data_IF_325504471110
#
_entry.id   IF_325504471110
#
_cell.length_a   1.000
_cell.length_b   1.000
_cell.length_c   1.000
_cell.angle_alpha   90.00
_cell.angle_beta   90.00
_cell.angle_gamma   90.00
#
_symmetry.space_group_name_H-M   'P 1'
#
loop_
_entity.id
_entity.type
_entity.pdbx_description
1 polymer ?
#
# COMPACT_ATOMS: atom_id res chain seq x y z
N UNK A 1 9.37 -8.51 -56.48
CA UNK A 1 8.49 -8.33 -57.20
C UNK A 1 6.53 -7.91 -56.75
N UNK A 2 6.43 -6.94 -57.26
CA UNK A 2 4.78 -6.83 -57.08
C UNK A 2 4.45 -6.40 -55.49
N UNK A 3 4.84 -5.00 -54.97
CA UNK A 3 4.13 -3.80 -55.17
C UNK A 3 2.40 -3.64 -55.33
N UNK A 4 1.75 -3.07 -54.23
CA UNK A 4 1.11 -1.66 -53.61
C UNK A 4 -0.20 -2.02 -54.55
N UNK A 5 -1.10 -0.91 -54.09
CA UNK A 5 -1.28 0.46 -52.78
C UNK A 5 -2.89 0.14 -52.55
N UNK A 6 -2.85 1.52 -51.62
CA UNK A 6 -3.80 1.95 -50.99
C UNK A 6 -4.63 3.27 -52.13
N UNK A 7 -5.65 3.32 -51.83
CA UNK A 7 -6.29 4.30 -52.14
C UNK A 7 -6.90 5.81 -50.85
N UNK A 8 -6.57 6.37 -51.12
CA UNK A 8 -7.18 7.75 -50.67
C UNK A 8 -8.21 8.89 -50.74
N UNK A 9 -8.23 9.75 -50.01
CA UNK A 9 -8.86 10.65 -49.88
C UNK A 9 -10.32 11.08 -50.63
N UNK A 10 -11.63 11.44 -50.22
CA UNK A 10 -11.50 13.40 -50.00
C UNK A 10 -13.07 13.41 -49.36
N UNK A 11 -12.95 14.55 -48.94
CA UNK A 11 -13.54 15.63 -48.65
C UNK A 11 -14.60 16.08 -48.99
N UNK A 12 -15.87 16.77 -48.87
CA UNK A 12 -16.54 17.68 -49.73
C UNK A 12 -17.67 18.36 -48.92
N UNK A 13 -17.25 19.76 -48.21
CA UNK A 13 -17.99 20.82 -47.47
C UNK A 13 -19.67 20.73 -48.37
N UNK A 14 -20.17 21.32 -47.67
CA UNK A 14 -21.47 22.03 -48.71
C UNK A 14 -22.04 22.79 -47.34
N UNK A 15 -22.05 24.43 -47.07
CA UNK A 15 -22.26 25.82 -47.48
C UNK A 15 -23.63 26.13 -47.10
N UNK A 16 -24.05 26.84 -46.02
CA UNK A 16 -24.94 28.17 -46.38
C UNK A 16 -26.13 27.83 -47.19
N UNK A 17 -26.78 28.37 -46.43
CA UNK A 17 -27.35 29.74 -46.18
C UNK A 17 -29.35 30.16 -45.87
N UNK A 18 -29.37 31.33 -44.82
CA UNK A 18 -30.63 32.61 -45.24
C UNK A 18 -31.70 32.30 -44.95
N UNK A 19 -32.26 33.35 -44.14
CA UNK A 19 -33.71 33.80 -43.95
C UNK A 19 -34.40 34.03 -42.74
N UNK A 20 -34.09 35.51 -42.78
CA UNK A 20 -34.76 36.45 -41.75
C UNK A 20 -36.20 36.61 -42.13
N UNK A 21 -36.78 36.92 -41.21
CA UNK A 21 -38.25 37.98 -41.16
C UNK A 21 -38.86 38.12 -40.26
N UNK A 22 -38.74 39.75 -40.02
CA UNK A 22 -39.50 40.35 -38.71
C UNK A 22 -40.83 40.45 -39.20
N UNK A 23 -41.76 40.09 -38.23
CA UNK A 23 -43.05 40.65 -37.74
C UNK A 23 -43.51 41.12 -36.26
N UNK A 24 -43.37 42.90 -36.25
CA UNK A 24 -43.72 43.22 -34.82
C UNK A 24 -45.51 42.90 -35.43
N UNK A 25 -45.87 42.62 -33.81
CA UNK A 25 -47.19 43.25 -33.38
C UNK A 25 -46.90 43.16 -31.77
N UNK A 26 -47.85 45.00 -31.35
CA UNK A 26 -48.11 45.05 -29.87
C UNK A 26 -49.10 44.91 -29.84
N UNK A 27 -49.96 44.06 -29.01
CA UNK A 27 -51.01 44.75 -28.12
C UNK A 27 -50.73 44.28 -26.10
N UNK A 28 -50.91 45.85 -26.23
CA UNK A 28 -51.39 46.03 -24.51
C UNK A 28 -52.08 44.79 -24.04
N UNK A 29 -51.52 44.33 -23.00
CA UNK A 29 -53.17 43.99 -22.03
C UNK A 29 -52.34 43.85 -19.99
N UNK A 30 -52.49 44.67 -19.79
CA UNK A 30 -52.65 43.93 -17.80
C UNK A 30 -51.59 43.30 -17.23
N UNK A 31 -51.09 44.62 -16.05
CA UNK A 31 -50.28 44.08 -14.96
C UNK A 31 -50.98 43.23 -14.35
N UNK A 32 -51.11 41.95 -14.05
CA UNK A 32 -51.43 41.01 -12.68
C UNK A 32 -49.94 41.26 -12.11
N UNK A 33 -49.55 41.87 -10.68
CA UNK A 33 -48.24 41.08 -9.96
C UNK A 33 -48.90 39.68 -9.19
N UNK A 34 -47.88 39.10 -9.79
CA UNK A 34 -47.79 37.66 -9.07
C UNK A 34 -46.63 38.17 -8.06
N UNK A 35 -46.22 37.37 -6.71
CA UNK A 35 -45.35 37.49 -6.20
C UNK A 35 -44.28 36.66 -6.61
N UNK A 36 -43.10 37.06 -6.54
CA UNK A 36 -42.05 36.35 -7.09
C UNK A 36 -41.66 35.34 -6.55
N UNK A 37 -41.94 34.20 -7.50
CA UNK A 37 -40.43 32.61 -7.26
C UNK A 37 -39.19 33.56 -7.28
N UNK A 38 -38.68 33.09 -6.00
CA UNK A 38 -37.28 33.55 -6.20
C UNK A 38 -36.49 32.16 -7.14
N UNK A 39 -35.65 32.50 -8.18
CA UNK A 39 -34.92 31.65 -8.99
C UNK A 39 -33.83 31.01 -7.93
N UNK A 40 -33.94 29.95 -7.87
CA UNK A 40 -32.69 28.90 -6.85
C UNK A 40 -31.14 29.54 -7.29
N UNK A 41 -30.77 29.88 -7.16
CA UNK A 41 -29.30 30.47 -6.93
C UNK A 41 -28.68 29.51 -7.32
N UNK A 42 -27.90 29.53 -8.53
CA UNK A 42 -26.77 28.30 -9.06
C UNK A 42 -25.97 28.05 -8.02
N UNK A 43 -26.53 26.81 -7.13
CA UNK A 43 -25.19 26.33 -6.60
C UNK A 43 -23.90 26.44 -6.67
N UNK A 44 -22.98 26.94 -6.56
CA UNK A 44 -21.65 27.46 -6.74
C UNK A 44 -21.20 25.95 -7.19
N UNK A 45 -20.50 25.63 -8.08
CA UNK A 45 -20.09 24.28 -8.46
C UNK A 45 -19.00 24.03 -7.58
N UNK A 46 -19.05 23.35 -6.18
CA UNK A 46 -17.93 22.87 -5.75
C UNK A 46 -16.95 22.76 -6.18
N UNK A 47 -15.62 23.14 -6.35
CA UNK A 47 -14.33 22.53 -7.20
C UNK A 47 -14.56 21.07 -6.21
N UNK A 48 -13.50 19.99 -7.11
CA UNK A 48 -14.05 18.60 -6.66
C UNK A 48 -12.77 18.72 -5.01
N UNK A 49 -13.27 17.97 -4.70
CA UNK A 49 -12.60 18.39 -3.16
C UNK A 49 -11.19 16.97 -3.58
N UNK A 50 -10.26 17.82 -2.91
CA UNK A 50 -8.69 17.34 -3.30
C UNK A 50 -9.06 16.12 -2.49
N UNK A 51 -8.41 15.03 -3.09
CA UNK A 51 -8.30 13.38 -2.61
C UNK A 51 -7.11 13.03 -1.85
N UNK A 52 -6.82 12.35 -0.91
CA UNK A 52 -5.40 11.97 -0.70
C UNK A 52 -4.72 12.06 -1.37
N UNK A 53 -5.05 10.85 -2.32
CA UNK A 53 -3.65 11.07 -3.70
C UNK A 53 -3.13 12.17 -3.96
N UNK A 54 -3.85 13.53 -3.94
CA UNK A 54 -3.56 14.57 -5.05
C UNK A 54 -2.28 15.03 -3.42
N UNK A 55 -2.95 15.09 -2.50
CA UNK A 55 -2.60 15.88 -1.58
C UNK A 55 -1.01 15.26 -1.48
N UNK A 56 -1.16 13.95 -1.27
CA UNK A 56 0.51 13.30 -1.05
C UNK A 56 1.68 13.38 -2.21
N UNK A 57 0.64 13.14 -3.26
CA UNK A 57 1.46 13.46 -4.83
C UNK A 57 2.31 14.73 -4.98
N UNK A 58 1.23 15.82 -3.99
CA UNK A 58 1.93 17.38 -3.58
C UNK A 58 2.90 17.31 -2.97
N UNK A 59 3.08 16.07 -2.01
CA UNK A 59 4.52 16.32 -1.20
C UNK A 59 5.58 15.10 -1.01
N UNK A 60 5.13 14.72 -2.48
CA UNK A 60 6.06 13.84 -3.48
C UNK A 60 6.01 12.61 -2.54
N UNK A 61 5.14 12.06 -1.22
CA UNK A 61 4.54 10.66 -0.72
C UNK A 61 3.16 9.90 -1.59
N UNK A 62 3.56 8.58 -1.39
CA UNK A 62 3.03 7.87 -1.72
C UNK A 62 1.92 7.58 -1.05
N UNK A 63 0.54 7.40 -0.91
CA UNK A 63 -0.63 7.33 -0.01
C UNK A 63 -0.86 5.67 -0.56
N UNK A 64 -1.03 4.78 0.33
CA UNK A 64 -1.41 3.18 0.01
C UNK A 64 -2.35 2.60 0.78
N UNK A 65 -2.70 1.54 0.30
CA UNK A 65 -4.21 1.03 1.02
C UNK A 65 -3.25 -0.90 1.03
N UNK A 66 -3.21 -1.62 2.03
CA UNK A 66 -3.48 -3.28 2.07
C UNK A 66 -4.91 -3.58 1.46
N UNK A 67 -4.94 -4.49 0.36
CA UNK A 67 -6.33 -4.71 0.10
C UNK A 67 -6.37 -6.34 -0.65
N UNK A 68 -7.73 -6.63 -0.53
CA UNK A 68 -7.94 -8.29 -0.78
C UNK A 68 -8.84 -8.17 -2.25
N UNK A 69 -8.65 -8.90 -3.03
CA UNK A 69 -8.85 -8.55 -4.55
C UNK A 69 -10.60 -9.20 -4.12
N UNK A 70 -11.02 -10.20 -3.24
CA UNK A 70 -12.04 -10.71 -3.08
C UNK A 70 -13.21 -8.65 -3.34
N UNK A 71 -12.72 -8.10 -2.58
CA UNK A 71 -13.47 -6.42 -2.33
C UNK A 71 -13.87 -5.70 -3.75
N UNK A 72 -12.83 -6.40 -4.63
CA UNK A 72 -13.06 -5.20 -6.06
C UNK A 72 -14.17 -5.00 -6.25
N UNK A 73 -14.83 -5.79 -6.15
CA UNK A 73 -16.07 -6.13 -6.62
C UNK A 73 -17.48 -5.33 -6.07
N UNK A 74 -16.95 -5.25 -4.92
CA UNK A 74 -17.91 -3.88 -4.71
C UNK A 74 -17.58 -2.97 -4.82
N UNK A 75 -18.69 -1.64 -5.10
CA UNK A 75 -18.62 -0.55 -6.08
C UNK A 75 -17.81 0.90 -5.60
N UNK A 76 -18.70 0.89 -4.07
CA UNK A 76 -17.80 1.89 -3.42
C UNK A 76 -16.54 1.83 -2.83
N UNK A 77 -15.72 0.29 -2.61
CA UNK A 77 -14.65 -0.23 -2.07
C UNK A 77 -13.76 0.38 -3.24
N UNK A 78 -14.05 -0.07 -4.71
CA UNK A 78 -13.33 -0.22 -5.69
C UNK A 78 -13.22 1.55 -6.07
N UNK A 79 -14.22 2.34 -6.23
CA UNK A 79 -14.67 3.55 -5.94
C UNK A 79 -13.44 4.51 -5.10
N UNK A 80 -13.03 3.97 -4.07
CA UNK A 80 -12.43 5.00 -2.95
C UNK A 80 -11.06 4.42 -3.64
N UNK A 81 -10.95 2.98 -3.26
CA UNK A 81 -9.44 2.59 -3.57
C UNK A 81 -8.79 2.90 -5.15
N UNK A 82 -9.54 3.08 -5.71
CA UNK A 82 -8.93 3.91 -6.75
C UNK A 82 -8.71 5.19 -7.47
N UNK A 83 -9.53 5.96 -6.20
CA UNK A 83 -9.22 7.68 -6.36
C UNK A 83 -8.64 7.84 -5.37
N UNK A 84 -8.92 7.53 -4.29
CA UNK A 84 -7.46 8.54 -3.17
C UNK A 84 -6.59 7.89 -2.65
N UNK A 85 -6.17 6.70 -3.15
CA UNK A 85 -4.82 6.19 -3.31
C UNK A 85 -4.61 5.63 -4.71
N UNK A 86 -2.77 6.04 -4.27
CA UNK A 86 -1.74 6.04 -5.13
C UNK A 86 -0.76 4.81 -5.65
N UNK A 87 -1.24 3.70 -4.36
CA UNK A 87 -0.54 2.43 -4.36
C UNK A 87 -1.39 1.77 -3.75
N UNK A 88 -1.58 0.33 -4.01
CA UNK A 88 -2.19 -0.58 -3.35
C UNK A 88 -0.86 -1.86 -3.38
N UNK A 89 -1.53 -2.84 -2.16
CA UNK A 89 -0.49 -3.55 -1.78
C UNK A 89 -1.63 -4.85 -1.55
N UNK A 90 -1.19 -6.00 -1.91
CA UNK A 90 -2.05 -7.14 -1.41
C UNK A 90 -2.07 -7.52 0.14
N UNK A 91 -2.94 -7.43 0.56
CA UNK A 91 -3.32 -8.08 1.91
C UNK A 91 -2.73 -9.49 1.71
N UNK A 92 -3.17 -10.53 1.43
CA UNK A 92 -2.55 -12.16 1.45
C UNK A 92 -2.47 -12.67 -0.03
N UNK A 93 -2.63 -11.89 -0.94
CA UNK A 93 -2.61 -12.88 -2.42
C UNK A 93 -0.81 -13.15 -2.83
N UNK A 94 -0.04 -12.24 -2.55
CA UNK A 94 0.98 -12.14 -3.13
C UNK A 94 1.84 -13.36 -1.53
N UNK A 95 1.39 -13.58 -0.61
CA UNK A 95 1.94 -14.51 0.90
C UNK A 95 2.39 -15.65 0.15
N UNK A 96 3.55 -16.21 0.44
CA UNK A 96 4.09 -17.84 -0.10
C UNK A 96 3.17 -18.91 -0.13
N UNK A 97 2.34 -18.97 0.59
CA UNK A 97 0.98 -20.16 0.87
C UNK A 97 -0.02 -19.47 -0.10
N UNK A 98 -0.83 -18.83 -0.57
CA UNK A 98 -1.96 -18.33 -1.34
C UNK A 98 -0.80 -18.61 -2.68
N UNK A 99 0.01 -17.96 -2.84
CA UNK A 99 0.32 -17.64 -4.15
C UNK A 99 1.06 -18.84 -4.80
N UNK A 100 2.32 -19.93 -3.80
CA UNK A 100 2.61 -20.91 -4.22
C UNK A 100 2.41 -22.06 -3.17
N UNK A 101 1.11 -22.35 -3.55
CA UNK A 101 0.22 -23.56 -2.34
C UNK A 101 0.61 -25.12 -2.69
N UNK A 102 1.25 -25.48 -4.00
CA UNK A 102 1.67 -26.42 -4.32
C UNK A 102 3.03 -27.02 -4.57
N UNK A 103 3.40 -27.91 -4.39
CA UNK A 103 5.23 -28.18 -4.54
C UNK A 103 5.59 -27.86 -6.24
N UNK A 104 6.93 -27.51 -6.24
CA UNK A 104 7.15 -27.59 -7.62
C UNK A 104 7.30 -28.65 -8.44
N UNK A 105 6.87 -29.74 -7.72
CA UNK A 105 6.72 -31.06 -8.70
C UNK A 105 5.21 -31.16 -9.62
N UNK A 106 4.20 -30.23 -8.75
CA UNK A 106 3.12 -30.22 -9.94
C UNK A 106 2.57 -29.29 -10.55
N UNK A 107 2.13 -29.94 -11.72
CA UNK A 107 1.64 -29.32 -13.28
C UNK A 107 1.34 -27.75 -12.70
N UNK A 108 0.53 -27.25 -11.79
CA UNK A 108 0.04 -26.00 -11.48
C UNK A 108 0.62 -25.25 -9.83
N UNK A 109 1.84 -24.97 -10.13
CA UNK A 109 2.29 -25.02 -8.17
C UNK A 109 1.22 -23.88 -7.78
N UNK A 110 1.53 -22.79 -8.79
CA UNK A 110 1.40 -21.45 -8.39
C UNK A 110 -0.29 -21.31 -9.05
N UNK A 111 -1.02 -20.64 -8.01
CA UNK A 111 -2.11 -19.47 -8.00
C UNK A 111 -1.54 -17.71 -8.01
N UNK A 112 -1.92 -17.74 -9.46
CA UNK A 112 -1.74 -16.01 -9.82
C UNK A 112 -3.18 -15.40 -9.59
N UNK A 113 -4.34 -15.79 -9.40
CA UNK A 113 -5.43 -14.99 -9.91
C UNK A 113 -5.68 -14.19 -9.15
N UNK A 114 -5.49 -13.84 -7.76
CA UNK A 114 -5.77 -12.77 -6.97
C UNK A 114 -4.71 -11.30 -7.04
N UNK A 115 -3.51 -12.16 -7.23
CA UNK A 115 -2.18 -10.95 -7.30
C UNK A 115 -2.40 -10.35 -8.71
N UNK A 116 -2.56 -11.29 -9.74
CA UNK A 116 -2.99 -10.67 -10.98
C UNK A 116 -4.00 -9.69 -10.74
N UNK A 117 -5.50 -9.93 -10.48
CA UNK A 117 -6.14 -9.36 -10.29
C UNK A 117 -5.78 -7.34 -9.68
N UNK A 118 -5.37 -7.95 -8.64
CA UNK A 118 -5.04 -6.59 -8.02
C UNK A 118 -3.92 -5.79 -8.71
N UNK A 119 -3.37 -6.50 -9.27
CA UNK A 119 -1.94 -5.46 -10.19
C UNK A 119 -3.28 -4.61 -11.60
N UNK A 120 -3.89 -6.02 -11.94
CA UNK A 120 -4.86 -5.12 -13.36
C UNK A 120 -5.65 -4.19 -12.62
N UNK A 121 -6.32 -4.04 -11.69
CA UNK A 121 -6.90 -2.87 -11.01
C UNK A 121 -5.89 -1.76 -10.37
N UNK A 122 -4.64 -1.78 -10.23
CA UNK A 122 -4.19 -0.89 -10.02
C UNK A 122 -3.22 -0.13 -11.67
N UNK A 123 -3.38 -0.91 -12.40
CA UNK A 123 -3.06 -0.23 -14.14
C UNK A 123 -4.12 0.68 -14.17
N UNK A 124 -5.20 -0.05 -14.29
CA UNK A 124 -6.88 0.77 -14.95
C UNK A 124 -6.34 1.94 -13.78
N UNK A 125 -6.35 2.04 -12.51
CA UNK A 125 -6.76 3.50 -11.30
C UNK A 125 -5.33 4.61 -11.74
N UNK A 126 -4.12 3.76 -12.32
CA UNK A 126 -2.95 4.37 -12.56
C UNK A 126 -2.17 4.73 -11.16
N UNK A 127 -2.16 3.46 -10.56
CA UNK A 127 -1.83 2.96 -8.67
C UNK A 127 -0.38 2.38 -9.11
N UNK A 128 0.35 2.32 -8.42
CA UNK A 128 1.86 1.70 -8.28
C UNK A 128 1.34 0.47 -7.59
N UNK A 129 2.10 -1.11 -7.30
CA UNK A 129 2.07 -2.22 -6.58
C UNK A 129 2.88 -1.94 -6.01
N UNK A 130 2.98 -2.49 -4.45
CA UNK A 130 3.87 -3.22 -3.31
C UNK A 130 3.58 -4.43 -3.13
N UNK A 131 4.40 -5.24 -3.16
CA UNK A 131 4.27 -6.76 -3.19
C UNK A 131 4.81 -7.32 -1.79
N UNK A 132 3.72 -8.10 -1.28
CA UNK A 132 4.07 -8.49 0.31
C UNK A 132 3.24 -9.95 0.31
N UNK A 133 4.07 -10.50 0.66
CA UNK A 133 6.06 -10.96 1.20
C UNK A 133 6.00 -12.01 0.44
N UNK A 134 7.25 -11.90 0.08
CA UNK A 134 8.20 -13.51 -0.31
C UNK A 134 8.49 -14.53 0.53
N UNK A 135 9.00 -14.08 1.77
CA UNK A 135 9.62 -14.62 2.93
C UNK A 135 8.99 -13.96 4.57
N UNK A 136 8.33 -15.00 4.87
CA UNK A 136 7.76 -14.65 6.14
C UNK A 136 7.62 -16.29 6.83
N UNK A 137 7.31 -16.22 8.49
CA UNK A 137 7.15 -17.44 9.35
C UNK A 137 5.80 -17.22 9.13
N UNK A 138 4.91 -16.62 8.29
CA UNK A 138 3.55 -16.80 8.97
C UNK A 138 3.19 -17.94 7.49
N UNK A 139 1.89 -17.92 7.18
CA UNK A 139 1.05 -18.74 6.01
C UNK A 139 2.44 -18.97 4.68
N UNK A 140 3.30 -20.01 5.26
CA UNK A 140 4.17 -21.18 4.18
C UNK A 140 3.33 -22.26 4.31
N UNK A 141 3.09 -22.91 3.12
CA UNK A 141 2.26 -23.68 3.07
C UNK A 141 2.79 -25.15 3.31
N UNK A 142 1.88 -26.14 3.51
CA UNK A 142 2.21 -26.95 4.72
C UNK A 142 3.08 -28.26 3.49
N UNK A 143 3.08 -28.14 2.34
CA UNK A 143 4.03 -28.82 1.52
C UNK A 143 5.48 -28.64 1.86
N UNK A 144 6.08 -27.19 2.28
CA UNK A 144 7.09 -26.62 3.29
C UNK A 144 7.27 -27.11 4.19
N UNK A 145 6.79 -26.67 5.21
CA UNK A 145 5.98 -26.66 6.80
C UNK A 145 6.60 -28.62 6.84
N UNK A 146 5.50 -29.46 6.45
CA UNK A 146 5.73 -30.43 6.81
C UNK A 146 7.16 -31.34 6.36
N UNK A 147 7.53 -30.70 4.97
CA UNK A 147 8.55 -31.74 4.32
C UNK A 147 9.76 -31.80 5.04
N UNK A 148 10.74 -32.79 4.66
CA UNK A 148 11.88 -33.27 5.31
C UNK A 148 13.08 -32.78 4.18
N UNK A 149 13.51 -31.38 4.47
CA UNK A 149 13.89 -30.77 3.19
C UNK A 149 15.72 -30.62 4.33
N UNK A 150 16.80 -30.90 3.94
CA UNK A 150 18.15 -30.89 3.96
C UNK A 150 18.15 -28.38 3.43
N UNK A 151 19.19 -28.04 4.23
CA UNK A 151 19.28 -26.49 3.85
C UNK A 151 19.83 -26.30 2.67
N UNK A 152 20.09 -26.92 1.42
CA UNK A 152 20.25 -27.06 0.33
C UNK A 152 19.22 -26.62 -0.69
N UNK A 153 17.94 -28.07 -0.51
CA UNK A 153 17.27 -27.82 -0.80
C UNK A 153 15.78 -26.95 -0.32
N UNK A 154 15.71 -26.50 0.41
CA UNK A 154 15.34 -25.22 1.63
C UNK A 154 15.59 -23.74 0.62
N UNK A 155 16.78 -23.72 0.47
CA UNK A 155 17.49 -22.99 -0.04
C UNK A 155 16.52 -23.11 -1.83
N UNK A 156 16.96 -23.75 -2.14
CA UNK A 156 16.44 -24.11 -3.73
C UNK A 156 15.17 -23.70 -4.07
N UNK A 157 14.46 -24.23 -2.75
CA UNK A 157 12.58 -23.95 -2.75
C UNK A 157 12.71 -22.18 -2.93
N UNK A 158 12.87 -21.82 -1.99
CA UNK A 158 12.76 -20.52 -1.74
C UNK A 158 13.44 -19.37 -2.61
N UNK A 159 14.93 -19.78 -3.26
CA UNK A 159 15.20 -19.23 -4.58
C UNK A 159 14.00 -19.00 -5.91
N UNK A 160 13.25 -20.55 -5.88
CA UNK A 160 12.41 -20.83 -7.19
C UNK A 160 11.32 -20.08 -7.24
N UNK A 161 10.90 -19.99 -5.70
CA UNK A 161 9.87 -19.13 -5.35
C UNK A 161 10.32 -17.72 -5.34
N UNK A 162 11.16 -17.10 -4.94
CA UNK A 162 11.28 -15.24 -5.33
C UNK A 162 11.22 -15.33 -6.56
N UNK A 163 12.18 -16.24 -7.54
CA UNK A 163 12.50 -15.74 -9.19
C UNK A 163 10.88 -15.89 -9.97
N UNK A 164 10.04 -16.91 -9.04
CA UNK A 164 9.12 -17.28 -10.08
C UNK A 164 8.26 -16.34 -9.72
N UNK A 165 8.07 -15.18 -8.71
CA UNK A 165 7.02 -14.60 -8.16
C UNK A 165 7.14 -12.95 -8.62
N UNK A 166 8.62 -12.92 -8.86
CA UNK A 166 9.47 -11.78 -8.69
C UNK A 166 9.40 -11.29 -10.84
N UNK A 167 9.81 -12.60 -11.01
CA UNK A 167 9.72 -12.56 -12.78
C UNK A 167 7.97 -12.17 -13.41
N UNK A 168 7.23 -13.10 -12.62
CA UNK A 168 5.83 -12.36 -13.12
C UNK A 168 5.48 -11.03 -13.21
N UNK A 169 5.92 -10.67 -11.76
CA UNK A 169 5.69 -9.10 -11.56
C UNK A 169 6.74 -7.97 -12.02
N UNK A 170 7.75 -8.52 -12.76
CA UNK A 170 8.71 -7.39 -13.23
C UNK A 170 8.43 -6.31 -13.88
N UNK A 171 8.78 -5.12 -13.59
CA UNK A 171 8.34 -3.96 -13.91
C UNK A 171 6.40 -3.44 -13.76
N UNK A 172 5.69 -4.16 -12.96
CA UNK A 172 4.14 -4.39 -12.86
C UNK A 172 4.12 -3.70 -10.98
N UNK A 173 5.06 -4.30 -10.22
CA UNK A 173 5.32 -4.00 -9.19
C UNK A 173 7.08 -3.41 -8.84
N UNK A 174 6.98 -2.16 -7.98
CA UNK A 174 7.72 -1.21 -7.82
C UNK A 174 8.40 -1.44 -6.79
N UNK A 175 8.26 -1.79 -5.76
CA UNK A 175 8.81 -2.25 -4.38
C UNK A 175 8.46 -3.44 -3.80
N UNK A 176 9.07 -4.54 -3.22
CA UNK A 176 9.01 -5.92 -2.70
C UNK A 176 9.15 -6.02 -1.27
N UNK A 177 8.63 -6.98 -0.24
CA UNK A 177 9.21 -6.97 1.18
C UNK A 177 9.27 -8.10 1.09
N UNK A 178 10.73 -8.19 0.74
CA UNK A 178 11.47 -9.24 1.06
C UNK A 178 11.32 -10.38 1.53
N UNK A 179 11.58 -10.07 2.97
CA UNK A 179 12.07 -10.89 4.31
C UNK A 179 10.88 -9.48 5.02
N UNK A 180 9.60 -10.49 6.09
CA UNK A 180 8.89 -9.92 6.77
C UNK A 180 9.03 -10.33 7.98
N UNK A 181 9.04 -9.96 8.78
CA UNK A 181 9.28 -10.14 10.75
C UNK A 181 10.41 -11.04 11.12
N UNK A 182 11.59 -11.12 10.59
CA UNK A 182 12.90 -12.08 11.10
C UNK A 182 13.13 -11.46 12.01
N UNK A 183 12.71 -10.90 13.18
CA UNK A 183 13.26 -10.95 14.64
C UNK A 183 12.06 -10.75 15.64
N UNK A 184 12.56 -11.32 16.68
CA UNK A 184 11.59 -10.79 18.03
C UNK A 184 11.72 -9.94 18.65
N UNK A 185 11.16 -9.60 19.55
CA UNK A 185 11.28 -8.36 20.22
C UNK A 185 12.13 -8.09 20.94
N UNK A 186 12.78 -9.14 21.50
CA UNK A 186 14.30 -8.76 22.02
C UNK A 186 15.62 -8.71 21.20
N UNK A 187 15.45 -8.87 19.67
CA UNK A 187 15.76 -8.38 19.09
C UNK A 187 17.04 -9.59 18.45
N UNK A 188 16.52 -11.05 19.10
CA UNK A 188 17.06 -12.34 18.78
C UNK A 188 16.01 -12.34 16.97
N UNK A 189 17.13 -13.39 16.14
CA UNK A 189 16.39 -13.72 15.37
C UNK A 189 15.34 -14.74 15.73
N UNK A 190 13.88 -14.58 15.23
CA UNK A 190 12.94 -15.29 14.73
C UNK A 190 13.08 -17.07 14.53
N UNK A 191 13.15 -17.98 15.19
CA UNK A 191 13.08 -19.46 15.00
C UNK A 191 11.56 -19.54 13.80
N UNK A 192 12.49 -20.22 12.93
CA UNK A 192 11.68 -20.36 11.33
C UNK A 192 12.19 -21.51 10.75
N UNK A 193 11.16 -22.38 9.72
CA UNK A 193 11.77 -23.01 8.82
C UNK A 193 13.20 -22.29 7.81
N UNK A 194 13.17 -21.23 7.82
CA UNK A 194 14.34 -20.50 6.74
C UNK A 194 15.58 -20.18 7.62
N UNK A 195 15.68 -20.10 9.27
CA UNK A 195 16.36 -19.91 10.16
C UNK A 195 17.35 -21.09 10.99
N UNK A 196 15.93 -21.88 11.40
CA UNK A 196 16.46 -23.09 12.11
C UNK A 196 17.37 -23.87 11.64
N UNK A 197 18.09 -25.07 11.88
CA UNK A 197 18.13 -26.35 11.65
C UNK A 197 17.54 -27.64 11.04
N UNK A 198 17.47 -27.44 9.28
CA UNK A 198 18.45 -27.46 8.63
C UNK A 198 18.18 -26.27 8.14
N UNK A 199 17.75 -25.24 8.36
CA UNK A 199 17.20 -23.66 7.60
C UNK A 199 18.44 -23.24 6.77
N UNK A 200 18.06 -22.22 5.95
CA UNK A 200 19.08 -21.66 5.30
C UNK A 200 20.18 -20.79 6.16
N UNK A 201 21.61 -21.10 6.00
CA UNK A 201 22.46 -20.79 6.64
C UNK A 201 22.39 -20.87 8.25
N UNK A 202 21.97 -22.22 8.87
CA UNK A 202 21.11 -22.40 9.77
C UNK A 202 21.93 -21.48 11.05
N UNK A 203 21.67 -20.25 11.95
CA UNK A 203 22.35 -20.29 13.41
C UNK A 203 23.07 -18.67 12.91
N UNK A 204 23.10 -18.65 11.62
CA UNK A 204 24.11 -17.93 10.84
C UNK A 204 23.89 -16.65 11.03
N UNK A 205 23.27 -15.94 12.03
CA UNK A 205 22.27 -14.55 11.66
C UNK A 205 21.41 -14.13 10.74
N UNK A 206 21.74 -13.05 10.14
CA UNK A 206 20.52 -12.98 8.89
C UNK A 206 20.94 -13.22 7.40
N UNK A 207 21.97 -14.60 7.48
CA UNK A 207 22.17 -15.29 5.98
C UNK A 207 20.99 -15.44 5.05
N UNK A 208 20.01 -15.77 5.61
CA UNK A 208 18.61 -15.88 4.88
C UNK A 208 18.08 -14.76 4.28
N UNK A 209 18.32 -14.11 4.99
CA UNK A 209 17.66 -12.69 4.47
C UNK A 209 18.57 -12.05 3.72
N UNK A 210 19.84 -12.36 3.60
CA UNK A 210 21.09 -11.76 2.80
C UNK A 210 20.82 -12.83 1.38
N UNK A 211 20.85 -13.72 1.91
CA UNK A 211 19.99 -14.52 0.03
C UNK A 211 19.07 -14.38 -0.53
N UNK A 212 18.12 -13.94 0.20
CA UNK A 212 16.59 -13.56 -0.47
C UNK A 212 16.53 -12.32 -1.47
N UNK A 213 17.14 -11.29 -0.42
CA UNK A 213 17.64 -10.15 -1.05
C UNK A 213 18.17 -10.18 -2.22
N UNK A 214 19.39 -10.98 -2.42
CA UNK A 214 19.98 -11.19 -3.75
C UNK A 214 19.41 -11.76 -4.38
N UNK A 215 18.42 -12.76 -3.77
CA UNK A 215 18.03 -13.46 -5.51
C UNK A 215 16.64 -12.61 -6.17
N UNK A 216 16.18 -11.85 -5.01
CA UNK A 216 14.88 -10.90 -5.36
C UNK A 216 15.67 -9.78 -6.40
N UNK A 217 16.85 -9.12 -6.06
CA UNK A 217 17.62 -8.45 -7.19
C UNK A 217 18.06 -9.23 -8.45
N UNK A 218 18.11 -10.23 -8.36
CA UNK A 218 18.53 -10.96 -9.77
C UNK A 218 17.46 -11.02 -10.40
N UNK A 219 16.03 -11.76 -9.62
CA UNK A 219 15.06 -11.75 -10.42
C UNK A 219 14.48 -10.36 -11.00
N UNK A 220 14.22 -9.22 -10.25
CA UNK A 220 14.02 -8.02 -10.97
C UNK A 220 14.94 -6.67 -10.36
N UNK A 221 15.86 -6.58 -11.20
CA UNK A 221 16.88 -5.59 -11.15
C UNK A 221 16.30 -4.29 -10.39
N UNK A 222 14.79 -3.82 -11.32
CA UNK A 222 14.18 -2.80 -11.10
C UNK A 222 13.94 -2.22 -10.19
N UNK A 223 13.14 -3.34 -8.91
CA UNK A 223 12.41 -3.43 -8.37
C UNK A 223 12.95 -2.88 -6.95
N UNK A 224 12.44 -2.24 -6.18
CA UNK A 224 12.75 -1.96 -4.35
C UNK A 224 13.00 -2.79 -3.28
N UNK A 225 13.55 -3.07 -3.41
CA UNK A 225 13.76 -4.30 -1.92
C UNK A 225 13.86 -4.05 -0.48
N UNK A 226 12.61 -4.42 0.25
CA UNK A 226 12.49 -3.71 1.40
C UNK A 226 12.55 -5.10 2.59
N UNK A 227 12.96 -4.81 3.85
CA UNK A 227 12.96 -5.87 5.03
C UNK A 227 11.68 -4.94 5.61
N UNK A 228 10.62 -5.58 6.44
CA UNK A 228 9.13 -4.81 7.06
C UNK A 228 9.00 -5.80 8.51
N UNK A 229 9.05 -5.19 9.06
CA UNK A 229 8.46 -5.51 10.48
C UNK A 229 7.64 -4.43 11.54
N UNK A 230 6.85 -5.49 12.35
CA UNK A 230 6.29 -4.40 13.05
C UNK A 230 6.60 -4.52 14.64
N UNK A 231 6.53 -3.46 15.62
CA UNK A 231 7.11 -2.93 16.95
C UNK A 231 8.66 -2.32 16.70
N UNK A 232 9.22 -2.05 15.29
CA UNK A 232 9.83 -1.38 14.96
C UNK A 232 10.21 0.41 14.65
N UNK A 233 8.78 0.87 14.84
CA UNK A 233 8.99 2.34 15.07
C UNK A 233 9.77 3.09 15.76
N UNK A 234 9.63 2.66 17.08
CA UNK A 234 11.00 3.29 18.23
C UNK A 234 12.06 2.75 17.89
N UNK A 235 13.10 3.03 18.71
CA UNK A 235 14.40 3.02 18.99
C UNK A 235 14.37 1.81 19.99
N UNK A 236 14.84 0.55 20.35
CA UNK A 236 14.01 -0.53 20.52
C UNK A 236 15.20 -1.73 20.27
N UNK A 237 15.13 -2.46 21.27
CA UNK A 237 16.24 -3.95 20.73
C UNK A 237 15.99 -4.49 19.60
N UNK A 238 14.43 -4.60 18.79
CA UNK A 238 14.23 -5.08 17.67
C UNK A 238 14.92 -4.22 16.66
N UNK A 239 14.22 -3.04 16.86
CA UNK A 239 15.24 -1.84 15.81
C UNK A 239 16.86 -1.78 15.71
N UNK A 240 17.03 -1.48 16.83
CA UNK A 240 18.52 -2.01 17.08
C UNK A 240 19.17 -2.98 16.44
N UNK A 241 18.43 -4.62 16.67
CA UNK A 241 18.87 -5.45 15.43
C UNK A 241 18.59 -5.14 14.14
N UNK A 242 17.39 -4.78 13.49
CA UNK A 242 17.17 -4.48 12.15
C UNK A 242 18.19 -3.42 11.85
N UNK A 243 18.75 -2.04 12.58
CA UNK A 243 19.20 -1.25 11.98
C UNK A 243 20.87 -1.77 11.76
N UNK A 244 21.27 -2.83 13.08
CA UNK A 244 22.41 -3.10 12.49
C UNK A 244 23.11 -4.02 11.42
N UNK A 245 21.73 -4.89 11.13
CA UNK A 245 21.77 -6.11 10.15
C UNK A 245 21.63 -5.05 9.06
N UNK A 246 21.27 -4.04 8.70
CA UNK A 246 20.81 -2.98 7.64
C UNK A 246 22.69 -2.24 7.37
N UNK A 247 22.81 -1.72 8.86
CA UNK A 247 23.86 -1.31 8.48
C UNK A 247 25.29 -2.18 7.95
N UNK A 248 25.42 -3.55 8.32
CA UNK A 248 26.24 -4.42 7.68
C UNK A 248 25.92 -4.72 6.26
N UNK A 249 24.69 -4.60 5.72
CA UNK A 249 23.81 -5.08 4.52
C UNK A 249 24.45 -3.75 3.59
N UNK A 250 24.26 -2.57 4.00
CA UNK A 250 24.74 -1.61 2.87
C UNK A 250 26.08 -1.59 3.53
N UNK A 251 27.06 -2.13 4.00
CA UNK A 251 28.23 -1.81 4.23
C UNK A 251 29.31 -2.66 3.12
N UNK A 252 28.26 -4.09 3.37
CA UNK A 252 28.74 -5.16 2.10
C UNK A 252 28.13 -5.21 0.77
N UNK A 253 27.21 -4.72 0.54
CA UNK A 253 27.12 -4.34 -0.55
C UNK A 253 26.01 -5.42 -1.06
N UNK A 254 25.10 -5.84 -0.05
CA UNK A 254 23.43 -6.63 -0.36
C UNK A 254 22.48 -5.64 -0.45
N UNK A 255 21.79 -6.18 -1.59
CA UNK A 255 20.69 -5.04 -2.03
C UNK A 255 19.56 -4.61 -1.25
N UNK A 256 19.79 -4.01 -0.33
CA UNK A 256 18.69 -3.46 1.05
C UNK A 256 18.28 -2.23 0.19
N UNK A 257 17.07 -2.07 0.07
CA UNK A 257 17.16 -0.28 -0.45
C UNK A 257 16.50 0.48 0.70
N UNK A 258 15.45 -0.36 1.55
CA UNK A 258 14.32 0.32 1.83
C UNK A 258 14.08 -0.18 3.33
N UNK A 259 13.43 0.14 4.54
CA UNK A 259 12.90 -0.38 5.69
C UNK A 259 11.61 0.20 5.54
N UNK A 260 11.01 -1.08 6.07
CA UNK A 260 9.17 -1.03 6.22
C UNK A 260 9.12 -1.11 7.68
N UNK A 261 8.13 0.01 8.13
CA UNK A 261 7.54 -0.14 9.69
C UNK A 261 6.30 -0.19 9.76
N UNK A 262 5.62 -1.25 10.26
CA UNK A 262 4.19 -1.76 10.01
C UNK A 262 3.01 -0.63 10.37
N UNK A 263 3.86 -0.56 11.16
CA UNK A 263 2.98 0.56 12.80
C UNK A 263 1.48 0.26 12.90
N UNK A 264 1.41 -0.97 13.16
CA UNK A 264 -0.20 -1.75 13.65
C UNK A 264 0.35 -1.19 15.48
N UNK A 265 -0.85 0.09 15.75
CA UNK A 265 -0.55 0.48 16.73
C UNK A 265 -1.99 0.93 17.88
N UNK A 266 -1.96 1.24 18.84
CA UNK A 266 -3.31 1.88 19.54
C UNK A 266 -2.87 3.11 20.32
N UNK A 267 -4.00 3.66 20.87
CA UNK A 267 -3.89 5.02 21.74
C UNK A 267 -2.96 5.13 22.19
N UNK A 268 -2.16 3.53 22.94
CA UNK A 268 -0.93 4.37 24.09
C UNK A 268 0.19 4.29 22.86
N UNK A 269 0.28 4.21 21.77
CA UNK A 269 1.62 4.99 21.14
C UNK A 269 1.27 6.40 21.11
N UNK A 270 0.24 7.55 21.38
CA UNK A 270 -0.10 8.90 21.56
C UNK A 270 0.31 9.56 22.50
N UNK A 271 1.97 8.80 22.89
CA UNK A 271 3.12 9.46 24.06
C UNK A 271 4.30 10.44 23.17
N UNK A 272 4.71 11.45 23.76
CA UNK A 272 5.23 12.46 22.64
C UNK A 272 7.27 11.58 23.22
N UNK A 273 7.64 10.63 23.84
CA UNK A 273 8.42 9.90 23.89
C UNK A 273 8.46 8.93 22.94
N UNK A 274 7.40 8.67 22.91
CA UNK A 274 7.27 7.05 21.65
C UNK A 274 7.21 7.96 20.47
N UNK A 275 6.83 9.04 20.35
CA UNK A 275 6.84 9.66 18.53
C UNK A 275 8.16 10.49 18.27
N UNK A 276 8.73 10.92 19.43
CA UNK A 276 10.80 10.99 19.25
C UNK A 276 11.69 10.19 19.34
N UNK A 277 11.11 9.18 20.04
CA UNK A 277 11.84 7.64 19.66
C UNK A 277 11.67 7.10 18.40
N UNK A 278 10.12 7.34 17.44
CA UNK A 278 9.78 7.17 16.07
C UNK A 278 10.91 7.96 15.08
N UNK A 279 10.72 9.08 15.42
CA UNK A 279 11.65 9.94 14.18
C UNK A 279 13.22 9.83 14.85
N UNK A 280 13.78 9.45 15.73
CA UNK A 280 14.65 9.37 15.89
C UNK A 280 15.15 7.85 15.25
N UNK A 281 14.23 6.84 15.24
CA UNK A 281 14.47 5.87 14.42
C UNK A 281 14.70 6.23 13.06
N UNK A 282 13.65 6.91 12.69
CA UNK A 282 13.80 6.74 11.07
C UNK A 282 14.64 8.02 10.53
N UNK A 283 15.41 8.74 11.50
CA UNK A 283 16.93 9.23 11.25
C UNK A 283 18.01 8.80 11.14
N UNK A 284 17.90 7.63 12.03
CA UNK A 284 19.15 6.76 12.02
C UNK A 284 18.70 5.47 10.51
N UNK A 285 17.96 4.90 10.10
CA UNK A 285 17.57 4.37 9.10
C UNK A 285 17.84 5.33 8.09
N UNK A 286 17.28 6.43 7.95
CA UNK A 286 17.69 7.41 6.97
C UNK A 286 19.10 7.91 6.29
N UNK A 287 19.99 7.84 7.63
CA UNK A 287 21.38 8.27 7.47
C UNK A 287 22.27 7.00 6.51
N UNK A 288 21.78 5.79 6.70
CA UNK A 288 22.11 4.31 5.80
C UNK A 288 22.35 4.76 4.54
N UNK A 289 21.18 5.93 3.88
CA UNK A 289 20.92 5.90 2.55
C UNK A 289 19.47 5.08 2.58
N UNK A 290 18.75 4.62 3.36
CA UNK A 290 17.58 3.71 3.22
C UNK A 290 16.44 4.57 3.03
N UNK A 291 15.45 4.22 2.10
CA UNK A 291 13.91 4.62 1.57
C UNK A 291 13.28 3.94 2.95
N UNK A 292 12.40 4.93 3.66
CA UNK A 292 11.30 4.20 4.72
C UNK A 292 10.02 4.48 4.51
N UNK A 293 9.19 3.20 4.74
CA UNK A 293 8.07 3.18 4.42
C UNK A 293 7.06 3.00 5.65
N UNK A 294 5.99 3.70 5.72
CA UNK A 294 4.96 3.53 6.89
C UNK A 294 4.04 2.60 6.22
N UNK A 295 4.10 0.92 6.57
CA UNK A 295 3.52 0.31 5.89
C UNK A 295 2.04 -0.83 5.63
N UNK A 296 2.12 -0.40 7.23
CA UNK A 296 0.52 -1.10 7.79
C UNK A 296 -0.16 -0.58 8.81
N UNK A 297 -0.13 0.73 8.66
CA UNK A 297 -0.49 2.19 9.30
C UNK A 297 -2.33 1.59 10.08
N UNK A 298 -2.41 1.45 11.25
CA UNK A 298 -3.62 1.17 11.54
C UNK A 298 -3.66 1.49 13.29
N UNK A 299 -4.69 2.22 13.54
CA UNK A 299 -5.06 2.42 15.52
C UNK A 299 -6.08 1.97 15.85
N UNK A 300 -5.90 0.92 16.15
CA UNK A 300 -6.88 0.26 17.08
C UNK A 300 -7.24 0.79 18.30
N UNK A 301 -8.39 0.69 17.90
CA UNK A 301 -9.54 1.67 19.32
C UNK A 301 -10.45 0.52 20.31
N UNK A 302 -10.32 0.46 21.24
CA UNK A 302 -11.58 -0.13 22.17
C UNK A 302 -13.18 0.10 21.89
N UNK A 303 -13.53 1.64 21.64
CA UNK A 303 -14.97 1.74 21.65
C UNK A 303 -14.40 3.19 20.13
N UNK A 304 -15.75 3.02 19.63
CA UNK A 304 -16.05 4.60 18.77
C UNK A 304 -16.57 5.41 18.84
N UNK A 305 -16.32 6.08 20.47
CA UNK A 305 -16.72 7.25 21.18
C UNK A 305 -16.25 8.63 20.64
N UNK A 306 -16.55 9.83 20.42
CA UNK A 306 -15.97 10.85 19.88
C UNK A 306 -14.88 11.40 20.54
N UNK A 307 -14.29 11.19 21.95
CA UNK A 307 -13.27 11.26 22.39
C UNK A 307 -11.89 10.28 22.00
N UNK A 308 -12.72 9.06 21.77
CA UNK A 308 -12.16 7.84 20.90
C UNK A 308 -11.05 7.87 19.62
N UNK A 309 -12.89 8.55 18.59
CA UNK A 309 -11.79 9.06 17.19
C UNK A 309 -11.18 10.15 17.39
N UNK A 310 -11.60 11.25 18.04
CA UNK A 310 -10.59 12.26 18.29
C UNK A 310 -8.79 12.13 18.65
N UNK A 311 -9.01 11.22 19.41
CA UNK A 311 -7.12 10.52 19.30
C UNK A 311 -6.66 10.06 18.50
N UNK A 312 -7.57 9.02 17.87
CA UNK A 312 -7.51 8.21 17.14
C UNK A 312 -6.71 9.59 15.71
N UNK A 313 -7.27 10.59 15.44
CA UNK A 313 -7.11 11.59 14.10
C UNK A 313 -5.90 12.09 14.42
N UNK A 314 -6.02 12.97 16.43
CA UNK A 314 -4.84 13.22 16.25
C UNK A 314 -3.89 12.52 15.74
N UNK A 315 -3.57 11.32 16.57
CA UNK A 315 -2.20 10.59 16.09
C UNK A 315 -2.03 9.93 15.09
N UNK A 316 -2.96 9.48 13.89
CA UNK A 316 -3.22 9.48 12.55
C UNK A 316 -2.14 10.76 11.81
N UNK A 317 -2.75 11.66 12.26
CA UNK A 317 -2.03 13.34 11.65
C UNK A 317 -0.59 13.19 12.12
N UNK A 318 -0.20 13.09 13.40
CA UNK A 318 0.82 13.37 13.89
C UNK A 318 1.83 12.11 13.33
N UNK A 319 1.88 10.88 12.82
CA UNK A 319 2.68 9.90 12.11
C UNK A 319 2.80 10.03 10.52
N UNK A 320 1.51 10.47 10.34
CA UNK A 320 1.69 11.28 8.26
C UNK A 320 2.62 12.42 8.69
N UNK A 321 2.30 13.22 9.70
CA UNK A 321 3.21 14.60 9.71
C UNK A 321 4.72 13.61 9.47
N UNK A 322 5.07 13.03 10.76
CA UNK A 322 6.12 12.36 10.96
C UNK A 322 7.27 12.27 9.27
N UNK A 323 6.11 11.41 8.62
CA UNK A 323 6.50 10.88 7.05
C UNK A 323 6.84 11.97 6.13
N UNK A 324 6.17 12.90 6.29
CA UNK A 324 6.21 13.94 5.29
C UNK A 324 7.21 14.91 5.54
N UNK A 325 7.71 14.78 6.93
CA UNK A 325 8.67 15.63 7.28
C UNK A 325 10.16 15.00 7.18
N UNK A 326 10.46 13.67 6.94
CA UNK A 326 11.62 12.96 6.89
C UNK A 326 11.50 12.33 5.14
N UNK A 327 12.59 13.29 4.49
CA UNK A 327 12.50 13.06 3.57
C UNK A 327 13.22 11.71 2.82
N UNK A 328 13.26 10.46 3.59
CA UNK A 328 13.84 9.23 2.66
C UNK A 328 11.86 8.66 2.81
N UNK A 329 10.91 9.18 4.31
CA UNK A 329 9.66 8.69 4.14
C UNK A 329 9.05 8.86 2.68
N UNK A 330 8.98 7.45 2.14
CA UNK A 330 8.32 8.28 0.66
C UNK A 330 6.71 7.07 0.65
N UNK A 331 6.38 6.15 1.51
CA UNK A 331 5.43 5.90 1.65
C UNK A 331 4.62 5.92 3.12
N UNK A 332 3.22 6.39 3.07
CA UNK A 332 2.86 6.23 3.69
C UNK A 332 1.16 5.64 3.45
N UNK A 333 1.13 4.35 4.40
CA UNK A 333 0.05 3.41 4.02
C UNK A 333 -0.68 2.90 5.53
N UNK A 334 -1.96 2.73 4.83
CA UNK A 334 -2.52 1.70 5.93
C UNK A 334 -2.77 0.43 5.81
N UNK A 335 -3.03 -0.65 6.88
CA UNK A 335 -3.42 -2.40 6.33
C UNK A 335 -4.91 -1.88 6.40
N UNK A 336 -5.63 -2.13 5.30
CA UNK A 336 -7.43 -1.45 4.69
C UNK A 336 -7.48 -0.33 4.72
N UNK A 337 -8.56 0.29 4.44
CA UNK A 337 -8.78 1.55 4.33
C UNK A 337 -10.56 2.01 4.88
N UNK A 338 -11.02 0.95 5.34
CA UNK A 338 -12.18 0.84 6.26
C UNK A 338 -12.39 0.05 7.13
N UNK A 339 -13.27 0.11 8.21
CA UNK A 339 -12.89 -0.45 9.58
C UNK A 339 -14.02 -1.94 9.00
N UNK A 340 -14.85 -1.74 7.53
CA UNK A 340 -15.88 -3.18 7.12
C UNK A 340 -15.38 -3.81 7.48
N UNK A 341 -13.63 -3.69 6.64
CA UNK A 341 -13.02 -4.86 6.21
C UNK A 341 -11.77 -5.11 7.06
N UNK A 342 -11.65 -4.32 8.55
CA UNK A 342 -10.76 -4.70 9.08
C UNK A 342 -10.19 -5.89 9.39
N UNK A 343 -9.15 -6.35 9.53
CA UNK A 343 -8.42 -7.60 10.50
C UNK A 343 -8.38 -7.42 11.90
N UNK A 344 -8.51 -6.26 12.45
CA UNK A 344 -8.22 -6.00 14.00
C UNK A 344 -9.69 -6.79 14.93
N UNK A 345 -10.72 -6.66 14.60
CA UNK A 345 -11.54 -7.23 15.24
C UNK A 345 -11.68 -9.26 15.17
N UNK A 346 -10.97 -9.50 13.98
CA UNK A 346 -10.69 -10.93 13.79
C UNK A 346 -9.21 -10.93 14.95
N UNK A 347 -8.43 -10.63 15.36
CA UNK A 347 -7.10 -10.70 15.84
C UNK A 347 -6.97 -10.24 17.49
N UNK A 348 -8.01 -8.66 17.56
CA UNK A 348 -7.87 -8.36 18.84
C UNK A 348 -9.20 -7.84 19.50
N UNK A 349 -9.55 -8.86 20.31
CA UNK A 349 -10.40 -9.34 20.98
C UNK A 349 -11.36 -7.92 21.50
N UNK A 350 -12.47 -7.78 21.06
CA UNK A 350 -12.83 -6.27 21.58
C UNK A 350 -12.24 -4.96 21.03
N UNK A 351 -11.75 -5.12 20.22
CA UNK A 351 -11.17 -3.76 19.49
C UNK A 351 -11.22 -3.60 18.11
N UNK A 352 -11.40 -2.60 17.22
CA UNK A 352 -11.86 -2.07 16.33
C UNK A 352 -11.33 -0.85 15.74
N UNK A 353 -12.59 -0.35 14.92
CA UNK A 353 -12.45 1.20 14.31
C UNK A 353 -10.96 1.67 14.19
N UNK A 354 -10.19 1.04 13.36
CA UNK A 354 -9.30 1.07 12.96
C UNK A 354 -8.45 1.78 11.80
N UNK A 355 -9.12 2.18 11.19
CA UNK A 355 -8.86 2.87 9.83
C UNK A 355 -9.77 4.38 9.15
N UNK A 356 -9.18 4.59 8.15
CA UNK A 356 -9.85 6.12 7.82
C UNK A 356 -11.42 5.92 7.70
N UNK A 357 -12.31 5.02 6.88
CA UNK A 357 -13.27 5.24 6.67
C UNK A 357 -14.00 3.98 7.61
N UNK A 358 -15.01 4.34 7.76
CA UNK A 358 -15.89 3.53 8.81
C UNK A 358 -16.60 2.31 7.90
N UNK A 359 -17.41 1.38 8.90
CA UNK A 359 -18.26 0.23 8.11
C UNK A 359 -19.21 0.47 6.82
N UNK A 360 -19.48 2.03 6.52
CA UNK A 360 -20.56 2.23 5.45
C UNK A 360 -19.52 3.28 4.94
N UNK A 361 -17.91 3.05 4.63
CA UNK A 361 -17.47 3.91 3.65
C UNK A 361 -17.50 5.11 4.20
N UNK A 362 -18.47 5.80 5.14
CA UNK A 362 -18.15 7.52 5.78
C UNK A 362 -16.55 7.48 6.06
N UNK A 363 -15.98 8.81 5.39
CA UNK A 363 -14.24 9.47 6.22
C UNK A 363 -14.83 9.71 7.51
N UNK A 364 -14.11 9.34 8.75
CA UNK A 364 -13.52 9.26 10.02
C UNK A 364 -13.14 10.98 10.18
N UNK A 365 -12.80 11.04 11.51
CA UNK A 365 -11.94 12.19 11.70
C UNK A 365 -10.62 12.06 11.37
N UNK A 366 -9.93 10.78 11.56
CA UNK A 366 -8.93 10.04 11.32
C UNK A 366 -7.78 10.51 9.38
N UNK A 367 -9.52 10.10 8.95
CA UNK A 367 -9.49 10.75 6.94
C UNK A 367 -8.94 11.89 7.07
N UNK A 368 -9.33 12.82 7.73
CA UNK A 368 -8.88 14.62 7.85
C UNK A 368 -7.72 14.76 8.34
N UNK A 369 -7.43 14.08 9.54
CA UNK A 369 -6.30 14.57 9.35
C UNK A 369 -5.07 14.36 9.12
N UNK A 370 -5.32 13.00 8.20
CA UNK A 370 -4.14 12.97 7.58
C UNK A 370 -3.83 13.54 5.83
N UNK A 371 -5.13 13.69 5.33
CA UNK A 371 -4.94 14.45 4.48
C UNK A 371 -4.62 15.78 5.35
N UNK A 372 -4.66 16.43 6.22
CA UNK A 372 -4.22 18.06 6.41
C UNK A 372 -2.95 18.11 7.00
N UNK A 373 -2.42 16.79 7.71
CA UNK A 373 -1.15 16.65 7.24
C UNK A 373 -0.25 16.89 5.85
N UNK A 374 -0.90 15.98 4.73
CA UNK A 374 -0.54 16.00 3.74
C UNK A 374 -0.77 16.76 2.79
N UNK A 375 -1.78 17.85 3.00
CA UNK A 375 -2.12 19.48 2.38
C UNK A 375 -1.16 20.35 3.09
N UNK A 376 -0.40 20.49 3.80
CA UNK A 376 0.35 21.36 4.90
C UNK A 376 1.69 21.42 3.85
#
# INVERSE_FOLDING_TARGET
>A
MISTPLPNSSSIDILRQVGRRAATAALLCGMILQPGSASPEPRAAQSPAVTLRQAAEARHVIIGAAVASRYLDEADYSAILGSEFSQLQAENEMKFGPIHPRPDTDPNPYDFKGGDALVAFAQIHSMVVRGHTLVWHNQVPDWVKKGSYSAPQLADILHSHIKTVMTRYASKVYAWDVVNEAFNDDGSMRHTIWYDQPGIGAGQGPKYIEMALRWAREADPGAKLFYNDYDAEQVNKKSDAIYAMAKDFKARGVPLDGVGFQAHVSLKFDDPTKLDSFVKNLDRFAKLGLELHITELDVRLNDSSPNSLTAQAKLYGEIATLCVQQPACKLLQTWGFTDKHSWIPGFYKGQGWALLWDDKYQKKPAYTAVYDALAK
#
